data_IF_323627213647
#
_entry.id   IF_323627213647
#
_cell.length_a   1.000
_cell.length_b   1.000
_cell.length_c   1.000
_cell.angle_alpha   90.00
_cell.angle_beta   90.00
_cell.angle_gamma   90.00
#
_symmetry.space_group_name_H-M   'P 1'
#
loop_
_entity.id
_entity.type
_entity.pdbx_description
1 polymer ?
#
# COMPACT_ATOMS: atom_id res chain seq x y z
N UNK A 1 -22.52 -9.79 7.18
CA UNK A 1 -22.37 -9.79 6.06
C UNK A 1 -21.08 -9.51 6.11
N UNK A 2 -20.60 -10.23 5.31
CA UNK A 2 -18.88 -10.45 4.92
C UNK A 2 -18.39 -9.40 4.20
N UNK A 3 -17.22 -8.33 5.24
CA UNK A 3 -16.54 -7.36 4.49
C UNK A 3 -15.38 -8.47 3.93
N UNK A 4 -15.54 -8.01 2.33
CA UNK A 4 -14.42 -8.11 1.58
C UNK A 4 -13.16 -7.28 1.15
N UNK A 5 -11.87 -7.82 1.38
CA UNK A 5 -10.98 -6.75 0.78
C UNK A 5 -11.08 -6.14 -0.37
N UNK A 6 -10.77 -5.17 -0.27
CA UNK A 6 -11.11 -4.03 -1.52
C UNK A 6 -9.81 -3.69 -1.99
N UNK A 7 -9.09 -3.72 -3.65
CA UNK A 7 -8.17 -3.49 -4.23
C UNK A 7 -7.93 -2.47 -4.12
N UNK A 8 -6.71 -1.43 -3.60
CA UNK A 8 -6.32 -0.07 -3.37
C UNK A 8 -5.22 0.08 -4.80
N UNK A 9 -4.24 -1.07 -4.94
CA UNK A 9 -3.48 -0.82 -5.57
C UNK A 9 -2.33 -1.71 -5.84
N UNK A 10 -1.51 -1.49 -6.61
CA UNK A 10 -0.54 -2.50 -7.10
C UNK A 10 1.31 -2.14 -6.52
N UNK A 11 1.96 -2.92 -6.34
CA UNK A 11 2.98 -2.20 -5.79
C UNK A 11 3.99 -2.52 -7.31
N UNK A 12 4.47 -1.44 -7.47
CA UNK A 12 5.35 -1.15 -8.68
C UNK A 12 6.76 -1.20 -8.86
N UNK A 13 7.58 -1.15 -7.05
CA UNK A 13 8.80 -1.18 -7.04
C UNK A 13 8.77 -0.91 -5.44
N UNK A 14 9.54 -1.95 -4.85
CA UNK A 14 10.45 -1.86 -3.74
C UNK A 14 11.58 -1.47 -3.53
N UNK A 15 11.73 -0.69 -2.53
CA UNK A 15 13.40 0.33 -2.32
C UNK A 15 13.51 -0.92 -0.87
N UNK A 16 14.34 -1.65 -0.74
CA UNK A 16 14.53 -2.67 0.60
C UNK A 16 15.06 -2.06 1.14
N UNK A 17 16.18 -0.64 1.28
CA UNK A 17 16.91 -0.20 2.28
C UNK A 17 16.00 0.76 3.25
N UNK A 18 15.14 1.35 2.99
CA UNK A 18 14.40 2.06 3.19
C UNK A 18 13.39 1.45 3.94
N UNK A 19 12.65 0.19 3.48
CA UNK A 19 11.06 -0.52 3.40
C UNK A 19 10.36 0.13 2.97
N UNK A 20 9.98 1.00 2.45
CA UNK A 20 9.30 1.48 1.00
C UNK A 20 8.77 1.07 -0.33
N UNK A 21 7.49 1.16 -0.37
CA UNK A 21 7.01 0.39 -1.81
C UNK A 21 6.41 1.64 -1.96
N UNK A 22 6.55 1.56 -3.44
CA UNK A 22 5.84 2.08 -4.41
C UNK A 22 4.66 1.68 -4.48
N UNK A 23 3.83 2.28 -4.71
CA UNK A 23 2.18 1.41 -4.93
C UNK A 23 1.70 2.41 -6.00
N UNK A 24 0.94 2.11 -7.08
CA UNK A 24 0.33 2.75 -8.12
C UNK A 24 -0.99 2.49 -7.52
N UNK A 25 -1.84 3.56 -6.83
CA UNK A 25 -3.65 3.53 -6.44
C UNK A 25 -4.38 2.94 -7.74
N UNK A 26 -5.50 2.83 -7.15
CA UNK A 26 -6.78 2.79 -8.08
C UNK A 26 -7.76 3.05 -7.66
N UNK A 27 -7.64 3.41 -6.11
CA UNK A 27 -8.48 4.02 -5.01
C UNK A 27 -7.81 4.69 -3.80
N UNK A 28 -9.09 5.11 -3.52
CA UNK A 28 -8.22 6.55 -2.41
C UNK A 28 -7.77 5.53 -1.03
N UNK A 29 -6.66 6.31 -0.41
CA UNK A 29 -5.98 5.60 0.99
C UNK A 29 -5.87 6.17 1.51
N UNK A 30 -5.89 6.56 3.28
CA UNK A 30 -5.44 6.99 3.73
C UNK A 30 -4.64 6.65 4.98
N UNK A 31 -3.67 7.64 5.62
CA UNK A 31 -2.89 6.86 6.98
C UNK A 31 -4.11 6.55 7.83
N UNK A 32 -3.83 5.23 8.82
CA UNK A 32 -4.91 5.05 9.54
C UNK A 32 -5.80 3.71 8.86
N UNK A 33 -5.82 3.21 7.77
CA UNK A 33 -6.46 2.58 6.93
C UNK A 33 -5.42 1.17 7.79
N UNK A 34 -6.57 -0.14 7.59
CA UNK A 34 -5.98 -0.82 7.69
C UNK A 34 -5.72 -1.70 6.22
N UNK A 35 -4.77 -2.02 5.78
CA UNK A 35 -4.27 -2.68 4.38
C UNK A 35 -3.67 -4.55 4.35
N UNK A 36 -4.18 -4.89 3.68
CA UNK A 36 -3.21 -5.76 3.53
C UNK A 36 -2.72 -6.44 2.07
N UNK A 37 -1.09 -6.71 2.09
CA UNK A 37 -0.27 -6.73 1.04
C UNK A 37 -0.43 -8.06 0.49
N UNK A 38 -0.66 -8.96 -0.36
CA UNK A 38 -0.79 -9.86 -0.93
C UNK A 38 -0.13 -10.51 -2.48
N UNK A 39 0.80 -11.10 -2.32
CA UNK A 39 1.38 -11.81 -3.48
C UNK A 39 1.70 -13.21 -3.66
N UNK A 40 2.27 -13.80 -4.61
CA UNK A 40 2.70 -15.37 -4.26
C UNK A 40 3.49 -15.68 -3.64
N UNK A 41 4.20 -14.54 -2.75
CA UNK A 41 5.08 -15.01 -1.78
C UNK A 41 5.02 -13.97 -0.13
N UNK A 42 3.89 -13.11 -0.75
CA UNK A 42 3.77 -12.49 0.31
C UNK A 42 2.18 -12.24 0.81
N UNK A 43 2.17 -12.13 2.35
CA UNK A 43 0.60 -11.93 2.67
C UNK A 43 0.97 -11.47 4.36
N UNK A 44 0.51 -10.17 4.45
CA UNK A 44 0.62 -9.60 5.83
C UNK A 44 -0.03 -8.51 5.65
N UNK A 45 -0.64 -8.03 7.00
CA UNK A 45 -1.45 -6.63 7.31
C UNK A 45 -0.58 -5.86 7.78
N UNK A 46 -0.78 -4.49 8.01
CA UNK A 46 -0.85 -3.55 8.50
C UNK A 46 -1.50 -2.35 7.95
N UNK A 47 -1.61 -1.40 9.41
CA UNK A 47 -1.95 -0.17 9.23
C UNK A 47 -1.08 1.06 8.48
N UNK A 48 -2.02 1.84 7.51
CA UNK A 48 -0.95 2.70 6.95
C UNK A 48 -0.65 3.97 7.80
N UNK A 49 0.76 3.87 8.20
CA UNK A 49 1.65 4.67 9.01
C UNK A 49 1.75 5.96 8.55
N UNK A 50 2.63 6.09 7.43
CA UNK A 50 2.98 7.47 6.33
C UNK A 50 2.84 6.74 4.96
N UNK A 51 2.36 8.01 4.22
CA UNK A 51 2.30 7.85 3.16
C UNK A 51 3.25 9.15 2.01
N UNK A 52 4.05 8.99 1.13
CA UNK A 52 4.62 10.34 0.22
C UNK A 52 4.01 10.38 -1.08
N UNK A 53 3.63 11.71 -1.55
CA UNK A 53 4.02 11.58 -2.80
C UNK A 53 4.91 12.78 -3.27
N UNK A 54 5.60 12.39 -4.22
CA UNK A 54 6.88 13.21 -4.49
C UNK A 54 7.60 13.58 -3.12
N UNK A 55 8.07 12.89 -2.29
CA UNK A 55 9.33 12.85 -1.39
C UNK A 55 8.23 13.69 -0.25
N UNK A 56 6.99 14.03 -0.57
CA UNK A 56 5.73 14.91 0.62
C UNK A 56 5.28 14.01 1.35
N UNK A 57 5.32 14.04 2.22
CA UNK A 57 4.48 13.24 3.41
C UNK A 57 2.54 13.56 3.47
N UNK A 58 1.97 12.69 2.83
CA UNK A 58 0.27 12.45 2.73
C UNK A 58 -0.45 11.99 3.78
N UNK A 59 -1.41 12.76 4.08
CA UNK A 59 -2.50 11.93 4.77
C UNK A 59 -3.11 11.31 3.81
N UNK A 60 -3.62 11.58 2.96
CA UNK A 60 -4.85 10.70 1.97
C UNK A 60 -4.08 10.98 0.32
N UNK A 61 -4.48 9.66 -0.28
CA UNK A 61 -3.56 10.19 -1.74
C UNK A 61 -4.87 9.54 -2.47
N UNK A 62 -5.31 9.72 -3.57
CA UNK A 62 -6.47 9.53 -4.10
C UNK A 62 -6.14 8.29 -5.67
N UNK A 63 -7.09 7.65 -6.46
CA UNK A 63 -6.64 7.08 -7.27
C UNK A 63 -6.00 7.42 -8.18
N UNK A 64 -5.01 6.79 -8.97
CA UNK A 64 -4.42 7.26 -10.52
C UNK A 64 -2.67 7.74 -10.05
N UNK A 65 -2.28 8.04 -8.64
CA UNK A 65 -1.18 8.76 -7.85
C UNK A 65 -0.34 7.67 -7.31
N UNK A 66 0.54 7.44 -7.59
CA UNK A 66 1.48 7.09 -7.07
C UNK A 66 2.29 7.15 -5.64
N UNK A 67 2.32 6.06 -4.79
CA UNK A 67 2.39 6.35 -3.51
C UNK A 67 3.71 6.09 -3.03
N UNK A 68 4.78 6.30 -2.14
CA UNK A 68 5.39 5.88 -1.42
C UNK A 68 5.19 5.22 0.37
N UNK A 69 5.05 3.82 0.32
CA UNK A 69 4.33 3.67 1.60
C UNK A 69 5.16 3.14 2.22
N UNK A 70 5.21 3.16 3.53
CA UNK A 70 6.09 2.36 4.47
C UNK A 70 5.81 1.32 4.94
N UNK A 71 6.78 -0.05 4.64
CA UNK A 71 5.77 -1.47 5.58
C UNK A 71 6.95 -2.17 5.72
N UNK A 72 6.08 -2.40 6.64
CA UNK A 72 7.13 -3.31 7.62
C UNK A 72 7.40 -4.76 7.14
N UNK A 73 7.33 -5.26 5.87
CA UNK A 73 7.34 -6.74 5.61
C UNK A 73 8.12 -5.95 4.22
N UNK A 74 9.12 -7.57 3.50
CA UNK A 74 9.40 -7.26 2.02
C UNK A 74 8.21 -7.45 1.54
N UNK A 75 8.10 -6.98 0.70
CA UNK A 75 7.14 -6.76 -0.28
C UNK A 75 7.90 -6.98 -2.03
N UNK A 76 7.26 -7.25 -2.82
CA UNK A 76 7.43 -7.66 -4.58
C UNK A 76 6.78 -6.96 -5.50
N UNK A 77 7.27 -6.50 -6.64
CA UNK A 77 6.60 -5.39 -7.69
C UNK A 77 5.62 -5.89 -7.81
N UNK A 78 5.06 -6.88 -8.11
CA UNK A 78 3.97 -7.98 -8.36
C UNK A 78 3.08 -8.07 -7.51
N UNK A 79 3.17 -7.42 -6.38
CA UNK A 79 1.84 -7.91 -4.95
C UNK A 79 1.05 -6.71 -5.05
N UNK A 80 0.18 -7.22 -4.38
CA UNK A 80 -1.21 -5.91 -4.84
C UNK A 80 -2.12 -5.72 -3.49
N UNK A 81 -2.19 -4.77 -3.41
CA UNK A 81 -2.56 -4.25 -2.05
C UNK A 81 -4.09 -3.63 -1.97
N UNK A 82 -4.58 -4.36 -0.62
CA UNK A 82 -5.93 -4.08 -0.40
C UNK A 82 -6.22 -3.60 0.91
N UNK A 83 -7.01 -2.66 0.79
CA UNK A 83 -8.32 -2.21 1.82
C UNK A 83 -8.99 -3.25 2.47
N UNK A 84 -9.12 -3.31 4.00
CA UNK A 84 -10.15 -4.04 4.41
C UNK A 84 -10.42 -3.18 5.16
N UNK A 85 -11.37 -3.43 5.49
CA UNK A 85 -12.93 -2.75 5.94
C UNK A 85 -13.90 -3.17 6.80
#
# INVERSE_FOLDING_TARGET
MEKQPQEVGKVTHFFSKISVAVVELNAPLSVGDKIRIMGPTTDFEQTVDSMQIEHETVETAKAGQSIGLKVKEHVRETDTVYKTV
#
